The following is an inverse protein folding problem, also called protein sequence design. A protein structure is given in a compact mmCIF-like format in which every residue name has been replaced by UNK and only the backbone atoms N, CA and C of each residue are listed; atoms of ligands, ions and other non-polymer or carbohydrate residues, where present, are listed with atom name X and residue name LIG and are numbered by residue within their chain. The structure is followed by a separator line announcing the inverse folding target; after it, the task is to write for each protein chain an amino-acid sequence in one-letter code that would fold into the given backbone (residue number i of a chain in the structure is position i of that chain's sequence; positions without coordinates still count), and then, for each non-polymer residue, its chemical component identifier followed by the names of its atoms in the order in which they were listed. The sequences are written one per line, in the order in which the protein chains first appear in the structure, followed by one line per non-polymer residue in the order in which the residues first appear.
data_IF_482073616916
#
_entry.id   IF_482073616916
#
_cell.length_a   1.000
_cell.length_b   1.000
_cell.length_c   1.000
_cell.angle_alpha   90.00
_cell.angle_beta   90.00
_cell.angle_gamma   90.00
#
_symmetry.space_group_name_H-M   'P 1'
#
loop_
_entity.id
_entity.type
_entity.pdbx_description
1 polymer ?
#
# COMPACT_ATOMS: atom_id res chain seq x y z
N UNK A 1 -15.88 -27.02 46.62
CA UNK A 1 -14.96 -27.69 46.58
C UNK A 1 -14.53 -27.51 44.61
N UNK A 2 -13.74 -26.71 44.34
CA UNK A 2 -13.12 -26.18 43.22
C UNK A 2 -11.39 -26.25 43.19
N UNK A 3 -11.21 -26.53 41.92
CA UNK A 3 -9.90 -26.62 42.29
C UNK A 3 -8.95 -25.24 41.49
N UNK A 4 -8.06 -25.05 41.96
CA UNK A 4 -7.74 -23.57 41.27
C UNK A 4 -6.14 -23.90 40.87
N UNK A 5 -5.89 -24.69 39.50
CA UNK A 5 -4.52 -24.48 39.08
C UNK A 5 -4.45 -24.79 37.66
N UNK A 6 -4.85 -23.97 36.75
CA UNK A 6 -4.92 -24.89 35.54
C UNK A 6 -4.10 -23.68 34.29
N UNK A 7 -3.10 -22.55 34.60
CA UNK A 7 -2.21 -21.96 33.26
C UNK A 7 -0.98 -22.49 33.68
N UNK A 8 -0.37 -23.04 34.84
CA UNK A 8 0.87 -23.59 34.82
C UNK A 8 0.97 -25.32 34.98
N UNK A 9 0.43 -26.06 34.62
CA UNK A 9 0.06 -27.27 34.06
C UNK A 9 0.24 -27.18 32.73
N UNK A 10 -0.47 -26.51 31.84
CA UNK A 10 -0.38 -26.51 30.31
C UNK A 10 0.92 -25.56 30.13
N UNK A 11 1.08 -24.76 30.92
CA UNK A 11 2.73 -23.78 30.59
C UNK A 11 3.78 -24.59 30.63
N UNK A 12 3.85 -25.62 31.33
CA UNK A 12 5.15 -26.78 31.84
C UNK A 12 4.77 -28.02 30.80
N UNK A 13 3.66 -28.18 30.33
CA UNK A 13 3.48 -29.45 29.29
C UNK A 13 3.73 -29.13 27.89
N UNK A 14 3.35 -27.70 28.01
CA UNK A 14 4.11 -27.28 26.28
C UNK A 14 5.32 -27.13 26.50
N UNK A 15 6.22 -26.95 27.36
CA UNK A 15 7.82 -26.46 27.54
C UNK A 15 8.11 -28.15 27.88
N UNK A 16 7.68 -29.00 27.99
CA UNK A 16 8.39 -30.46 28.10
C UNK A 16 7.89 -31.12 26.36
N UNK A 17 6.64 -30.52 26.07
CA UNK A 17 6.24 -30.51 24.30
C UNK A 17 7.56 -30.03 23.39
N UNK A 18 8.08 -29.04 23.55
CA UNK A 18 8.71 -28.12 22.73
C UNK A 18 10.44 -28.82 23.23
N UNK A 19 10.86 -29.23 24.29
CA UNK A 19 11.69 -29.77 24.91
C UNK A 19 11.91 -31.47 24.10
N UNK A 20 10.78 -31.62 23.45
CA UNK A 20 11.10 -33.03 22.96
C UNK A 20 11.67 -32.90 21.80
N UNK A 21 13.07 -33.48 21.23
CA UNK A 21 14.17 -34.21 20.46
C UNK A 21 13.83 -34.09 19.33
N UNK A 22 12.50 -35.44 19.45
CA UNK A 22 11.76 -35.51 18.57
C UNK A 22 11.07 -34.95 17.14
N UNK A 23 10.62 -33.69 17.99
CA UNK A 23 10.37 -32.30 17.17
C UNK A 23 11.31 -31.54 16.49
N UNK A 24 12.64 -31.56 16.76
CA UNK A 24 13.72 -30.52 16.90
C UNK A 24 14.18 -30.94 14.79
N UNK A 25 13.12 -30.30 13.96
CA UNK A 25 13.34 -30.46 12.57
C UNK A 25 14.71 -30.06 12.20
N UNK A 26 15.64 -31.52 11.99
CA UNK A 26 17.26 -30.92 11.84
C UNK A 26 17.39 -30.03 10.87
N UNK A 27 17.40 -28.71 10.94
CA UNK A 27 17.66 -27.88 9.92
C UNK A 27 19.07 -28.54 9.35
N UNK A 28 18.78 -29.18 7.64
CA UNK A 28 19.85 -29.33 6.58
C UNK A 28 20.94 -28.09 6.72
N UNK A 29 22.21 -28.73 7.46
CA UNK A 29 23.33 -27.71 7.33
C UNK A 29 23.52 -27.47 6.11
N UNK A 30 23.75 -25.83 5.29
CA UNK A 30 23.43 -25.17 4.18
C UNK A 30 22.16 -24.90 3.48
N UNK A 31 20.94 -24.77 4.09
CA UNK A 31 19.56 -24.78 4.22
C UNK A 31 19.47 -23.16 3.92
N UNK A 32 20.23 -22.27 4.29
CA UNK A 32 20.35 -21.04 4.39
C UNK A 32 21.12 -20.32 2.90
N UNK A 33 22.73 -21.68 2.95
CA UNK A 33 22.92 -21.31 1.69
C UNK A 33 22.28 -22.06 -0.01
N UNK A 34 21.44 -22.73 0.29
CA UNK A 34 20.76 -22.94 -0.62
C UNK A 34 19.92 -22.05 -0.81
N UNK A 35 18.71 -21.76 0.03
CA UNK A 35 17.93 -20.35 -0.03
C UNK A 35 18.40 -18.75 -1.22
N UNK A 36 19.70 -18.81 -0.37
CA UNK A 36 20.36 -17.09 -1.02
C UNK A 36 20.72 -17.97 -2.66
N UNK A 37 21.46 -18.97 -2.95
CA UNK A 37 21.96 -19.98 -4.13
C UNK A 37 20.63 -19.71 -4.99
N UNK A 38 19.90 -20.23 -4.90
CA UNK A 38 18.24 -20.58 -5.46
C UNK A 38 17.97 -18.97 -6.11
N UNK A 39 17.81 -18.14 -4.99
CA UNK A 39 16.90 -16.73 -5.06
C UNK A 39 18.28 -15.57 -6.16
N UNK A 40 19.35 -15.92 -5.69
CA UNK A 40 20.53 -15.64 -7.05
C UNK A 40 20.48 -15.95 -8.05
N UNK A 41 20.01 -17.28 -8.60
CA UNK A 41 19.78 -18.17 -9.82
C UNK A 41 18.73 -17.61 -10.57
N UNK A 42 17.64 -17.30 -9.67
CA UNK A 42 16.12 -16.72 -10.05
C UNK A 42 17.08 -15.14 -10.67
N UNK A 43 17.54 -13.98 -9.91
CA UNK A 43 18.20 -12.90 -10.53
C UNK A 43 18.85 -13.33 -11.33
N UNK A 44 19.88 -13.96 -11.68
CA UNK A 44 20.59 -13.88 -12.92
C UNK A 44 20.01 -14.23 -13.90
N UNK A 45 19.09 -15.17 -14.09
CA UNK A 45 17.89 -15.73 -15.41
C UNK A 45 17.43 -14.19 -15.82
N UNK A 46 16.97 -13.52 -14.63
CA UNK A 46 16.18 -11.96 -15.32
C UNK A 46 16.69 -10.87 -16.14
N UNK A 47 18.69 -11.17 -15.84
CA UNK A 47 19.05 -10.79 -16.51
C UNK A 47 19.76 -10.76 -17.95
N UNK A 48 19.43 -12.54 -17.90
CA UNK A 48 20.02 -12.28 -19.58
C UNK A 48 18.79 -12.82 -20.60
N UNK A 49 17.61 -12.32 -19.66
CA UNK A 49 15.91 -12.16 -21.13
C UNK A 49 16.37 -10.86 -21.38
N UNK A 50 16.96 -9.57 -21.35
CA UNK A 50 16.76 -8.61 -21.77
C UNK A 50 18.04 -8.33 -22.64
N UNK A 51 18.66 -8.73 -23.05
CA UNK A 51 19.94 -8.97 -24.29
C UNK A 51 19.62 -9.71 -25.58
N UNK A 52 18.68 -9.76 -26.24
CA UNK A 52 18.61 -10.47 -27.50
C UNK A 52 17.18 -9.62 -28.33
N UNK A 53 17.10 -8.87 -29.83
CA UNK A 53 18.04 -8.65 -30.65
C UNK A 53 17.93 -7.70 -31.56
N UNK A 54 18.35 -6.84 -32.05
CA UNK A 54 18.02 -5.74 -33.31
C UNK A 54 17.94 -6.90 -34.12
N UNK A 55 17.12 -6.45 -35.31
CA UNK A 55 17.14 -6.10 -36.80
C UNK A 55 16.95 -7.37 -37.44
N UNK A 56 14.98 -7.75 -37.92
CA UNK A 56 15.22 -8.20 -39.84
C UNK A 56 13.59 -7.93 -39.37
N UNK A 57 13.35 -7.34 -40.93
CA UNK A 57 13.35 -7.35 -42.04
C UNK A 57 12.09 -6.99 -43.07
N UNK A 58 11.87 -6.39 -43.99
CA UNK A 58 11.27 -5.48 -44.51
C UNK A 58 10.17 -6.77 -45.89
N UNK A 59 8.80 -6.25 -45.89
CA UNK A 59 8.08 -6.70 -47.26
C UNK A 59 7.65 -8.02 -47.69
N UNK A 60 6.27 -8.54 -47.39
CA UNK A 60 5.45 -8.03 -48.83
C UNK A 60 4.22 -8.62 -48.51
N UNK A 61 3.40 -8.38 -49.52
CA UNK A 61 1.70 -8.44 -49.42
C UNK A 61 1.17 -9.75 -49.84
N UNK A 62 -0.21 -10.06 -49.79
CA UNK A 62 -1.25 -10.38 -50.38
C UNK A 62 -1.75 -12.30 -49.60
N UNK A 63 -2.90 -11.99 -48.97
CA UNK A 63 -4.11 -12.87 -49.58
C UNK A 63 -3.81 -14.26 -49.28
N UNK A 64 -5.06 -14.62 -48.29
CA UNK A 64 -5.15 -16.19 -48.12
C UNK A 64 -6.23 -16.50 -47.26
N UNK A 65 -7.29 -16.49 -47.27
CA UNK A 65 -8.18 -17.03 -46.45
C UNK A 65 -7.52 -18.96 -46.60
N UNK A 66 -7.97 -19.41 -45.02
CA UNK A 66 -8.26 -20.57 -44.97
C UNK A 66 -8.94 -20.84 -43.76
N UNK A 67 -9.96 -22.10 -43.16
CA UNK A 67 -10.62 -21.91 -42.33
C UNK A 67 -10.44 -23.00 -41.56
N UNK A 68 -11.25 -22.65 -40.11
CA UNK A 68 -10.88 -24.36 -38.94
C UNK A 68 -11.56 -25.40 -39.33
N UNK A 69 -11.26 -26.11 -38.70
CA UNK A 69 -11.95 -27.20 -37.59
C UNK A 69 -11.46 -27.50 -36.37
N UNK A 70 -12.38 -27.22 -35.10
CA UNK A 70 -13.09 -28.05 -34.35
C UNK A 70 -13.44 -29.51 -34.74
N UNK A 71 -13.25 -30.65 -33.84
CA UNK A 71 -14.30 -30.61 -33.16
C UNK A 71 -14.19 -31.84 -31.46
N UNK A 72 -14.90 -31.20 -30.53
CA UNK A 72 -15.76 -31.87 -29.64
C UNK A 72 -14.65 -32.52 -28.68
N UNK A 73 -14.89 -32.82 -27.20
CA UNK A 73 -16.05 -33.44 -26.65
C UNK A 73 -16.62 -33.06 -25.43
N UNK A 74 -17.42 -32.64 -24.62
CA UNK A 74 -18.23 -32.70 -23.95
C UNK A 74 -19.61 -33.14 -23.59
N UNK A 75 -20.00 -33.99 -22.93
CA UNK A 75 -20.64 -33.34 -21.31
C UNK A 75 -20.34 -34.89 -20.14
N UNK A 76 -20.73 -35.26 -19.02
CA UNK A 76 -21.35 -33.94 -18.49
C UNK A 76 -21.25 -33.99 -17.03
N UNK A 77 -22.20 -33.26 -15.90
CA UNK A 77 -21.82 -33.00 -14.82
C UNK A 77 -22.75 -33.45 -13.72
N UNK A 78 -22.11 -33.84 -12.95
CA UNK A 78 -22.73 -34.77 -11.43
C UNK A 78 -23.32 -33.82 -10.40
N UNK A 79 -24.12 -33.59 -10.22
CA UNK A 79 -24.89 -32.98 -9.28
C UNK A 79 -24.88 -33.32 -7.83
N UNK A 80 -24.94 -32.52 -7.00
CA UNK A 80 -25.25 -31.80 -5.33
C UNK A 80 -25.39 -32.72 -4.37
N UNK A 81 -24.98 -32.58 -3.16
CA UNK A 81 -26.02 -32.62 -1.87
C UNK A 81 -25.16 -31.80 -0.88
N UNK A 82 -26.63 -31.39 -0.61
CA UNK A 82 -26.47 -30.39 0.65
C UNK A 82 -25.31 -31.12 2.51
N UNK A 83 -25.48 -30.03 2.80
CA UNK A 83 -25.08 -30.12 4.29
C UNK A 83 -25.29 -28.94 4.83
N UNK A 84 -26.59 -28.38 5.74
CA UNK A 84 -26.72 -28.01 6.62
C UNK A 84 -26.05 -27.97 8.04
N UNK A 85 -25.19 -27.15 8.76
CA UNK A 85 -26.30 -26.32 9.90
C UNK A 85 -26.09 -25.08 10.38
N UNK A 86 -26.42 -23.77 10.72
CA UNK A 86 -25.91 -22.98 11.30
C UNK A 86 -26.60 -22.84 13.09
N UNK A 87 -26.13 -22.76 13.79
CA UNK A 87 -26.53 -22.23 15.08
C UNK A 87 -27.04 -20.81 15.38
N UNK A 88 -28.59 -20.50 16.13
CA UNK A 88 -29.05 -19.08 16.15
C UNK A 88 -27.94 -18.42 17.32
N UNK A 89 -27.57 -17.38 17.30
CA UNK A 89 -27.46 -16.63 18.27
C UNK A 89 -28.31 -16.00 18.92
N UNK A 90 -28.75 -16.37 20.36
CA UNK A 90 -29.88 -15.58 20.91
C UNK A 90 -29.23 -14.24 21.46
N UNK A 91 -30.76 -12.85 21.29
CA UNK A 91 -30.41 -12.10 21.71
C UNK A 91 -30.92 -11.73 23.24
N UNK A 92 -30.09 -10.95 23.83
CA UNK A 92 -30.37 -10.62 25.44
C UNK A 92 -30.84 -9.20 25.84
N UNK A 93 -31.62 -9.17 25.55
CA UNK A 93 -31.68 -7.19 25.97
C UNK A 93 -31.74 -7.32 28.18
N UNK A 94 -31.52 -5.94 28.44
CA UNK A 94 -31.84 -5.53 29.96
C UNK A 94 -30.25 -5.05 30.48
N UNK A 95 -29.89 -3.88 31.39
CA UNK A 95 -31.00 -2.92 31.61
C UNK A 95 -30.20 -2.21 32.45
N UNK A 96 -30.96 -0.52 32.16
CA UNK A 96 -30.06 0.64 33.05
C UNK A 96 -29.79 0.01 34.26
N UNK A 97 -28.74 0.91 34.90
CA UNK A 97 -29.46 1.90 35.65
C UNK A 97 -28.64 3.49 35.15
N UNK A 98 -29.77 4.64 35.66
CA UNK A 98 -29.62 6.06 35.95
C UNK A 98 -28.64 6.38 37.10
N UNK A 99 -28.29 7.71 37.09
CA UNK A 99 -28.76 8.21 38.20
C UNK A 99 -27.07 9.66 37.98
N UNK A 100 -27.44 10.67 37.90
CA UNK A 100 -27.08 12.07 39.07
C UNK A 100 -26.18 12.60 38.29
N UNK A 101 -26.62 13.78 37.33
CA UNK A 101 -26.85 15.09 38.31
C UNK A 101 -25.64 16.49 38.57
N UNK A 102 -25.78 17.45 38.11
CA UNK A 102 -25.20 19.05 38.17
C UNK A 102 -23.76 19.18 38.65
N UNK A 103 -23.09 19.68 39.04
CA UNK A 103 -23.57 21.22 38.18
C UNK A 103 -22.36 22.19 37.51
N UNK A 104 -23.00 23.57 37.51
CA UNK A 104 -21.83 24.61 36.71
C UNK A 104 -20.56 24.93 37.93
N UNK A 105 -19.63 25.40 37.38
CA UNK A 105 -19.24 26.83 37.15
C UNK A 105 -17.78 27.04 35.99
N UNK A 106 -18.44 27.81 34.97
CA UNK A 106 -17.81 29.67 35.18
C UNK A 106 -16.53 29.60 35.79
N UNK A 107 -16.12 30.20 34.49
CA UNK A 107 -14.90 30.83 34.48
C UNK A 107 -13.94 31.38 33.16
N UNK A 108 -14.83 32.61 32.83
CA UNK A 108 -14.07 33.72 31.98
C UNK A 108 -12.82 33.74 31.73
N UNK A 109 -12.84 34.11 30.01
CA UNK A 109 -11.51 34.96 29.68
C UNK A 109 -11.13 35.69 29.95
N UNK A 110 -9.99 36.25 30.41
CA UNK A 110 -9.34 37.64 29.46
C UNK A 110 -8.33 37.68 28.93
N UNK A 111 -8.43 37.82 27.59
CA UNK A 111 -7.60 38.80 26.31
C UNK A 111 -8.05 40.05 26.88
N UNK A 112 -7.04 41.26 26.18
CA UNK A 112 -6.15 41.31 25.36
C UNK A 112 -4.86 42.10 26.28
N UNK A 113 -3.59 42.44 25.94
CA UNK A 113 -2.90 43.40 26.10
C UNK A 113 -1.90 43.98 24.53
N UNK A 114 -2.58 44.63 23.73
CA UNK A 114 -2.15 45.16 22.60
C UNK A 114 -1.21 46.26 23.16
N UNK A 115 0.40 46.03 23.11
CA UNK A 115 1.19 47.66 23.08
C UNK A 115 1.62 48.01 21.06
N UNK A 116 1.14 49.18 21.29
CA UNK A 116 1.47 49.64 20.07
C UNK A 116 2.31 51.04 20.80
N UNK A 117 3.09 52.00 20.70
CA UNK A 117 3.49 52.80 19.56
C UNK A 117 4.84 53.28 20.31
N UNK A 118 5.53 54.18 19.32
CA UNK A 118 6.73 54.95 18.59
C UNK A 118 7.75 55.16 19.24
N UNK A 119 9.07 54.69 18.47
CA UNK A 119 10.15 55.43 18.58
C UNK A 119 10.53 56.29 17.49
N UNK A 120 10.91 57.42 16.82
CA UNK A 120 11.82 57.67 15.65
C UNK A 120 12.86 58.20 16.39
N UNK A 121 14.14 57.23 15.60
CA UNK A 121 15.29 57.48 16.04
C UNK A 121 16.10 57.46 14.68
N UNK A 122 16.90 58.94 14.08
CA UNK A 122 17.09 59.12 12.96
C UNK A 122 18.10 58.31 12.68
N UNK A 123 18.99 58.02 11.12
CA UNK A 123 19.99 58.72 10.77
C UNK A 123 21.44 57.53 10.75
N UNK A 124 22.24 57.57 9.84
CA UNK A 124 23.22 57.01 9.04
C UNK A 124 23.92 55.26 9.52
N UNK A 125 23.85 54.54 7.94
CA UNK A 125 25.28 54.41 7.63
C UNK A 125 24.71 54.05 6.11
N UNK A 126 24.74 54.65 5.38
CA UNK A 126 25.24 53.83 3.95
C UNK A 126 26.02 52.69 4.02
N UNK A 127 25.78 52.06 3.45
CA UNK A 127 26.36 50.41 2.29
C UNK A 127 27.00 50.54 1.13
N UNK A 128 28.24 50.59 1.16
CA UNK A 128 29.04 50.38 -0.39
C UNK A 128 28.46 49.59 -1.27
N UNK A 129 28.75 49.38 -2.89
CA UNK A 129 28.28 48.12 -3.73
C UNK A 129 29.34 47.29 -3.61
N UNK A 130 29.37 45.99 -2.59
CA UNK A 130 29.54 45.05 -2.74
C UNK A 130 29.15 44.32 -3.64
N UNK A 131 29.97 44.20 -5.10
CA UNK A 131 29.60 43.25 -6.05
C UNK A 131 29.93 41.67 -5.57
N UNK A 132 28.53 41.15 -5.53
CA UNK A 132 28.70 40.07 -4.98
C UNK A 132 28.93 38.89 -6.48
N UNK A 133 30.09 38.09 -5.89
CA UNK A 133 30.17 37.12 -7.05
C UNK A 133 28.86 35.71 -7.48
N UNK A 134 28.27 36.17 -8.41
CA UNK A 134 27.40 35.06 -9.00
C UNK A 134 27.96 33.87 -9.81
N UNK A 135 28.00 33.16 -8.63
CA UNK A 135 28.62 31.54 -8.88
C UNK A 135 28.00 30.63 -8.07
N UNK A 136 26.20 30.77 -7.39
CA UNK A 136 26.04 29.11 -7.02
C UNK A 136 24.80 28.94 -7.27
N UNK A 137 24.31 30.13 -8.14
CA UNK A 137 22.63 29.66 -8.53
C UNK A 137 22.79 28.48 -9.81
N UNK A 138 23.54 28.47 -10.88
CA UNK A 138 24.00 27.12 -11.45
C UNK A 138 24.45 25.56 -11.60
N UNK A 139 23.50 25.34 -9.46
CA UNK A 139 24.06 23.72 -9.53
C UNK A 139 22.83 23.22 -9.11
N UNK A 140 21.52 23.89 -9.18
CA UNK A 140 20.59 23.32 -8.80
C UNK A 140 19.46 22.92 -9.64
N UNK A 141 19.89 22.73 -10.84
CA UNK A 141 18.88 22.53 -11.95
C UNK A 141 19.17 21.18 -12.90
N UNK A 142 19.75 20.27 -12.34
CA UNK A 142 20.16 18.95 -12.77
C UNK A 142 19.57 18.14 -12.06
N UNK A 143 18.72 17.66 -11.29
CA UNK A 143 17.84 16.32 -10.08
C UNK A 143 16.80 16.88 -10.23
N UNK A 144 15.54 17.07 -11.17
CA UNK A 144 14.54 17.36 -10.76
C UNK A 144 13.45 16.88 -12.00
N UNK A 145 13.72 15.52 -13.03
CA UNK A 145 13.02 15.48 -13.89
C UNK A 145 12.46 13.15 -13.49
N UNK A 146 12.92 13.28 -12.69
CA UNK A 146 12.78 11.28 -12.09
C UNK A 146 12.03 11.47 -11.03
N UNK A 147 11.53 12.95 -10.35
CA UNK A 147 10.16 12.17 -9.25
C UNK A 147 9.25 12.35 -9.52
N UNK A 148 8.59 12.91 -10.29
CA UNK A 148 7.21 13.80 -10.51
C UNK A 148 6.69 12.98 -11.31
N UNK A 149 7.63 11.56 -12.37
CA UNK A 149 6.55 10.69 -12.91
C UNK A 149 6.07 9.30 -12.05
N UNK A 150 6.73 9.15 -10.68
CA UNK A 150 6.32 8.31 -9.95
C UNK A 150 5.66 8.81 -8.19
N UNK A 151 4.91 10.07 -8.45
CA UNK A 151 4.02 10.56 -7.29
C UNK A 151 2.95 9.69 -7.31
N UNK A 152 2.30 9.13 -5.98
CA UNK A 152 1.01 8.25 -5.79
C UNK A 152 0.13 9.37 -5.27
N UNK A 153 -0.55 10.47 -6.22
CA UNK A 153 -1.51 11.35 -5.36
C UNK A 153 -2.69 10.68 -4.73
N UNK A 154 -3.43 12.03 -4.15
CA UNK A 154 -4.82 11.48 -3.48
C UNK A 154 -5.85 10.59 -4.55
N UNK A 155 -5.75 10.77 -6.40
CA UNK A 155 -6.44 10.55 -7.21
C UNK A 155 -5.99 9.14 -7.45
N UNK A 156 -4.33 8.73 -7.51
CA UNK A 156 -4.19 8.21 -7.82
C UNK A 156 -2.56 7.87 -8.95
N UNK A 157 -2.37 7.17 -9.55
CA UNK A 157 -0.96 6.95 -9.57
C UNK A 157 -0.55 6.97 -11.37
N UNK A 158 -0.33 8.25 -11.61
CA UNK A 158 -0.01 7.91 -13.59
C UNK A 158 -1.54 8.28 -14.12
N UNK A 159 -1.51 7.62 -15.01
CA UNK A 159 -2.86 7.28 -15.64
C UNK A 159 -4.09 6.29 -14.73
N UNK A 160 -3.51 5.68 -13.59
CA UNK A 160 -4.85 4.64 -12.65
C UNK A 160 -4.88 5.86 -11.98
N UNK A 161 -6.42 5.66 -11.99
CA UNK A 161 -6.75 6.28 -11.20
C UNK A 161 -7.79 5.50 -10.00
N UNK A 162 -8.51 5.87 -8.93
CA UNK A 162 -9.10 5.61 -7.52
C UNK A 162 -10.52 5.39 -8.49
N UNK A 163 -10.94 4.29 -8.66
CA UNK A 163 -12.66 4.19 -9.21
C UNK A 163 -12.59 3.83 -10.95
N UNK A 164 -11.64 3.94 -11.35
CA UNK A 164 -11.41 3.42 -12.96
C UNK A 164 -11.76 1.97 -12.40
N UNK A 165 -12.58 1.62 -13.45
CA UNK A 165 -13.64 0.60 -13.87
C UNK A 165 -12.03 -0.58 -14.51
N UNK A 166 -12.28 -1.98 -13.95
CA UNK A 166 -11.93 -3.02 -14.79
C UNK A 166 -11.73 -2.36 -16.38
N UNK A 167 -12.88 -2.23 -17.43
CA UNK A 167 -12.64 -2.19 -18.62
C UNK A 167 -12.20 -1.04 -19.17
N UNK A 168 -12.21 0.31 -18.40
CA UNK A 168 -11.31 1.06 -18.44
C UNK A 168 -9.81 0.77 -18.56
N UNK A 169 -9.27 0.20 -17.41
CA UNK A 169 -8.08 0.25 -17.06
C UNK A 169 -7.54 -1.01 -18.29
N UNK A 170 -8.44 -2.32 -18.81
CA UNK A 170 -8.01 -3.02 -20.12
C UNK A 170 -7.61 -1.96 -20.66
N UNK A 171 -8.78 -1.34 -21.43
CA UNK A 171 -9.02 -0.52 -22.62
C UNK A 171 -8.64 0.77 -22.89
N UNK A 172 -7.65 1.13 -21.88
CA UNK A 172 -6.24 2.16 -21.72
C UNK A 172 -5.46 1.62 -22.11
N UNK A 173 -5.23 0.53 -21.73
CA UNK A 173 -3.82 -0.72 -21.83
C UNK A 173 -3.10 -0.14 -20.62
N UNK A 174 -3.46 -0.52 -19.45
CA UNK A 174 -3.07 0.25 -17.98
C UNK A 174 -2.40 -1.41 -17.35
N UNK A 175 -3.21 -2.40 -17.55
CA UNK A 175 -2.85 -3.87 -17.23
C UNK A 175 -2.19 -4.30 -17.78
N UNK A 176 -1.16 -5.56 -17.22
CA UNK A 176 -0.29 -5.84 -18.48
C UNK A 176 -0.58 -7.08 -18.83
N UNK A 177 -1.59 -8.12 -18.75
CA UNK A 177 -2.61 -8.80 -18.80
C UNK A 177 -3.53 -8.36 -20.51
N UNK A 178 -3.34 -8.22 -21.88
CA UNK A 178 -4.74 -7.43 -22.18
C UNK A 178 -5.60 -8.42 -22.08
N UNK A 179 -5.96 -9.89 -21.89
CA UNK A 179 -6.82 -10.67 -21.73
C UNK A 179 -7.11 -11.39 -20.82
N UNK A 180 -7.01 -10.37 -19.64
CA UNK A 180 -7.19 -10.53 -18.27
C UNK A 180 -8.73 -10.50 -18.25
N UNK A 181 -9.10 -11.37 -17.06
CA UNK A 181 -11.01 -11.64 -16.98
C UNK A 181 -11.18 -10.33 -16.12
N UNK A 182 -12.57 -10.32 -15.96
CA UNK A 182 -13.14 -9.11 -14.89
C UNK A 182 -12.91 -9.49 -13.36
N UNK A 183 -12.82 -8.42 -12.57
CA UNK A 183 -12.64 -9.28 -11.33
C UNK A 183 -13.74 -9.88 -10.92
N UNK A 184 -13.82 -11.02 -9.58
CA UNK A 184 -14.87 -11.87 -8.76
C UNK A 184 -14.71 -11.41 -7.81
N UNK A 185 -14.89 -10.31 -7.32
CA UNK A 185 -14.87 -9.49 -6.06
C UNK A 185 -13.78 -8.48 -5.86
N UNK A 186 -12.65 -8.57 -5.31
CA UNK A 186 -11.49 -8.05 -5.21
C UNK A 186 -10.45 -8.29 -5.54
N UNK A 187 -9.82 -8.10 -6.87
CA UNK A 187 -8.84 -8.96 -7.25
C UNK A 187 -7.39 -8.34 -7.41
N UNK A 188 -6.02 -8.76 -7.47
CA UNK A 188 -5.06 -7.78 -7.74
C UNK A 188 -4.69 -7.91 -9.28
N UNK A 189 -4.27 -6.46 -10.06
CA UNK A 189 -3.64 -7.01 -11.68
C UNK A 189 -2.43 -5.97 -11.83
N UNK A 190 -1.67 -6.82 -12.35
CA UNK A 190 -0.35 -6.43 -12.63
C UNK A 190 -0.72 -4.74 -13.60
N UNK A 191 0.07 -4.15 -13.66
CA UNK A 191 0.44 -2.78 -14.70
C UNK A 191 0.85 -2.91 -16.20
N UNK A 192 0.95 -2.75 -16.56
CA UNK A 192 1.91 -2.74 -17.83
C UNK A 192 2.67 -1.65 -18.30
N UNK A 193 3.48 -0.97 -17.28
CA UNK A 193 4.12 -0.41 -17.32
C UNK A 193 5.37 -1.17 -16.13
N UNK A 194 5.20 -2.36 -15.36
CA UNK A 194 5.86 -2.91 -14.89
C UNK A 194 5.56 -2.93 -13.24
N UNK A 195 6.66 -2.99 -12.65
CA UNK A 195 6.64 -3.15 -10.98
C UNK A 195 7.55 -2.28 -10.07
N UNK A 196 7.80 -1.19 -11.02
CA UNK A 196 9.20 -0.30 -9.97
C UNK A 196 8.26 0.60 -9.28
N UNK A 197 7.25 1.50 -9.94
CA UNK A 197 6.75 2.12 -9.10
C UNK A 197 5.33 1.74 -8.55
N UNK A 198 4.63 1.15 -8.94
CA UNK A 198 3.89 0.58 -8.56
C UNK A 198 3.61 -0.96 -8.84
N UNK A 199 3.29 -2.10 -7.56
CA UNK A 199 3.71 -3.30 -7.63
C UNK A 199 2.11 -4.14 -8.40
N UNK A 200 1.14 -3.42 -7.64
CA UNK A 200 -0.37 -3.95 -8.76
C UNK A 200 -1.13 -2.74 -8.32
N UNK A 201 -2.35 -3.24 -8.77
CA UNK A 201 -3.66 -2.49 -8.60
C UNK A 201 -5.01 -3.27 -7.49
N UNK A 202 -5.61 -3.01 -6.57
CA UNK A 202 -6.63 -4.38 -6.95
C UNK A 202 -7.88 -3.35 -7.08
N UNK A 203 -8.87 -4.19 -8.27
CA UNK A 203 -9.90 -3.76 -9.06
C UNK A 203 -10.88 -4.41 -8.12
N UNK A 204 -12.35 -3.97 -7.90
CA UNK A 204 -13.19 -4.37 -7.72
C UNK A 204 -14.36 -4.13 -8.58
N UNK A 205 -15.46 -5.19 -8.84
CA UNK A 205 -16.21 -5.32 -9.45
C UNK A 205 -17.47 -3.88 -9.25
N UNK A 206 -17.41 -3.58 -8.10
CA UNK A 206 -18.43 -2.50 -8.07
C UNK A 206 -18.09 -0.95 -7.19
N UNK A 207 -16.52 -0.74 -7.54
CA UNK A 207 -15.46 0.08 -7.07
C UNK A 207 -14.47 0.51 -7.79
N UNK A 208 -14.16 -0.11 -8.85
CA UNK A 208 -13.17 -0.15 -10.05
C UNK A 208 -11.89 -0.42 -9.02
N UNK A 209 -10.91 -0.16 -9.62
CA UNK A 209 -9.90 0.37 -8.54
C UNK A 209 -9.45 0.72 -7.22
N UNK A 210 -9.36 -0.13 -6.47
CA UNK A 210 -10.03 0.48 -4.78
C UNK A 210 -8.57 0.95 -4.08
N UNK A 211 -7.34 -0.04 -4.54
CA UNK A 211 -6.20 0.13 -3.68
C UNK A 211 -4.98 0.20 -4.78
N UNK A 212 -4.02 0.83 -4.83
CA UNK A 212 -2.99 1.07 -5.34
C UNK A 212 -1.64 0.61 -4.74
N UNK A 213 -0.99 -0.21 -5.30
CA UNK A 213 0.37 -0.63 -3.94
C UNK A 213 1.48 -0.12 -4.77
N UNK A 214 2.21 0.63 -3.64
CA UNK A 214 3.20 1.31 -4.48
C UNK A 214 4.90 0.01 -4.10
N UNK A 215 5.50 0.71 -4.92
CA UNK A 215 6.69 -0.08 -4.66
C UNK A 215 8.33 0.74 -4.28
N UNK A 216 8.11 1.52 -5.85
CA UNK A 216 8.56 2.78 -5.72
C UNK A 216 8.08 4.16 -6.01
N UNK A 217 7.15 4.24 -6.28
CA UNK A 217 5.82 5.66 -6.00
C UNK A 217 6.25 6.04 -4.75
N UNK A 218 6.14 7.33 -4.59
CA UNK A 218 6.37 8.24 -3.20
C UNK A 218 4.69 9.01 -3.41
N UNK A 219 4.19 9.66 -2.19
CA UNK A 219 2.99 10.61 -1.95
C UNK A 219 3.86 11.77 -1.96
N UNK A 220 2.90 12.63 -2.08
CA UNK A 220 3.40 14.21 -2.68
C UNK A 220 4.01 14.78 -1.31
N UNK A 221 4.36 14.43 -0.42
CA UNK A 221 5.08 14.38 0.59
C UNK A 221 6.57 13.79 0.57
N UNK A 222 6.48 12.96 -0.43
CA UNK A 222 8.05 12.21 -0.89
C UNK A 222 8.25 11.27 0.55
N UNK A 223 7.22 10.64 0.83
CA UNK A 223 6.84 9.44 1.51
C UNK A 223 7.13 8.32 0.16
N UNK A 224 8.06 7.30 0.54
CA UNK A 224 8.00 5.99 -0.46
C UNK A 224 8.64 4.91 0.72
N UNK A 225 8.56 3.59 0.08
CA UNK A 225 9.28 2.51 0.44
C UNK A 225 10.65 2.55 1.52
N UNK A 226 10.66 2.46 2.65
CA UNK A 226 12.03 3.00 3.33
C UNK A 226 12.60 4.33 3.96
N UNK A 227 11.04 5.19 3.67
CA UNK A 227 11.54 6.50 4.43
C UNK A 227 10.79 5.55 5.97
N UNK A 228 11.93 6.41 7.22
CA UNK A 228 11.71 6.50 8.28
C UNK A 228 10.20 6.36 9.23
N UNK A 229 9.48 5.99 10.26
CA UNK A 229 8.04 6.70 10.38
C UNK A 229 8.49 8.05 10.96
N UNK A 230 9.69 8.63 11.31
CA UNK A 230 9.72 9.98 12.06
C UNK A 230 9.47 10.71 10.80
N UNK A 231 9.88 10.69 9.57
CA UNK A 231 9.60 10.92 8.78
C UNK A 231 7.68 11.23 8.22
N UNK A 232 7.27 9.72 8.07
CA UNK A 232 5.98 9.60 7.94
C UNK A 232 4.91 10.71 9.05
N UNK A 233 5.33 10.82 10.51
CA UNK A 233 4.56 11.78 11.25
C UNK A 233 4.23 12.90 11.34
N UNK A 234 6.15 13.20 10.48
CA UNK A 234 6.40 14.70 10.50
C UNK A 234 5.50 15.11 9.00
N UNK A 235 5.31 14.35 8.08
CA UNK A 235 4.66 14.71 7.05
C UNK A 235 3.66 14.64 7.05
N UNK A 236 2.43 13.32 7.95
CA UNK A 236 1.17 13.73 8.23
C UNK A 236 1.45 13.69 9.66
N UNK A 237 1.19 15.20 10.06
CA UNK A 237 0.70 14.83 11.96
C UNK A 237 -0.27 14.69 12.18
N UNK A 238 -1.32 14.20 11.47
CA UNK A 238 -2.94 13.61 11.45
C UNK A 238 -3.02 12.18 11.61
N UNK A 239 -1.79 11.19 11.72
CA UNK A 239 -1.20 9.64 11.47
C UNK A 239 -1.81 9.17 12.51
N UNK A 240 -3.08 7.99 11.84
CA UNK A 240 -3.74 7.09 12.66
C UNK A 240 -3.35 5.63 13.20
N UNK A 241 -2.68 5.15 14.34
CA UNK A 241 -2.64 3.88 13.94
C UNK A 241 -3.77 2.98 14.11
N UNK A 242 -3.83 2.27 12.98
CA UNK A 242 -5.20 1.18 13.28
C UNK A 242 -4.87 -0.52 13.17
N UNK A 243 -5.46 -1.16 12.75
CA UNK A 243 -5.16 -2.59 12.97
C UNK A 243 -4.80 -2.59 11.28
N UNK A 244 -3.50 -3.36 11.32
CA UNK A 244 -2.89 -3.02 10.17
C UNK A 244 -1.97 -2.25 9.18
N UNK A 245 -1.80 -0.72 10.03
CA UNK A 245 -0.93 -0.07 9.52
C UNK A 245 -1.62 0.97 10.21
N UNK A 246 -0.45 2.02 9.46
CA UNK A 246 -0.86 3.37 10.14
C UNK A 246 -1.23 4.51 9.16
N UNK A 247 -2.72 5.23 8.97
CA UNK A 247 -3.30 5.71 7.71
C UNK A 247 -3.19 7.25 8.27
N UNK A 248 -3.05 8.03 6.95
CA UNK A 248 -2.98 9.26 7.10
C UNK A 248 -4.62 9.50 5.47
N UNK A 249 -4.91 10.57 5.81
CA UNK A 249 -5.63 11.76 4.87
C UNK A 249 -5.09 11.76 3.44
N UNK A 250 -4.97 11.25 2.32
CA UNK A 250 -4.64 11.60 1.26
C UNK A 250 -5.49 12.79 0.36
N UNK A 251 -7.19 12.17 0.43
CA UNK A 251 -7.83 12.92 -0.19
C UNK A 251 -9.02 13.16 0.43
N UNK A 252 -10.02 13.38 0.35
CA UNK A 252 -11.39 13.58 0.38
C UNK A 252 -12.04 12.65 0.72
N UNK A 253 -11.96 11.54 -0.49
CA UNK A 253 -12.61 9.89 -0.20
C UNK A 253 -11.05 8.92 -0.87
N UNK A 254 -10.19 8.95 -0.05
CA UNK A 254 -8.58 8.51 -0.23
C UNK A 254 -7.61 8.92 1.38
N UNK A 255 -6.61 7.67 1.41
CA UNK A 255 -6.35 7.51 2.20
C UNK A 255 -5.52 6.71 2.28
N UNK A 256 -3.73 7.09 2.45
CA UNK A 256 -2.24 6.46 2.84
C UNK A 256 -2.56 5.31 3.78
N UNK A 257 -2.21 4.10 3.45
CA UNK A 257 -1.70 3.08 4.60
C UNK A 257 -0.04 2.93 4.06
N UNK A 258 0.42 2.98 5.41
CA UNK A 258 1.91 2.66 5.95
C UNK A 258 2.02 1.79 6.43
N UNK A 259 2.98 0.49 6.09
CA UNK A 259 3.20 -0.65 7.09
C UNK A 259 4.53 -0.56 7.34
N UNK A 260 4.93 -0.89 8.41
CA UNK A 260 6.29 -0.68 9.18
C UNK A 260 7.27 -2.16 9.41
N UNK A 261 8.31 -2.14 8.95
CA UNK A 261 9.30 -3.20 9.31
C UNK A 261 9.99 -3.06 10.83
N UNK A 262 10.48 -3.88 11.25
CA UNK A 262 10.94 -4.21 12.67
C UNK A 262 11.58 -2.92 12.81
N UNK A 263 12.75 -2.28 11.62
CA UNK A 263 13.49 -1.13 12.23
C UNK A 263 12.52 0.57 12.45
N UNK A 264 11.08 0.39 11.96
CA UNK A 264 10.37 1.27 11.72
C UNK A 264 10.66 2.41 10.71
N UNK A 265 10.76 1.51 9.37
CA UNK A 265 10.96 1.91 8.27
C UNK A 265 9.92 1.52 7.05
N UNK A 266 8.95 2.24 6.58
CA UNK A 266 8.21 1.92 5.37
C UNK A 266 8.37 0.72 4.53
N UNK A 267 7.54 -0.49 4.71
CA UNK A 267 7.67 -1.84 4.02
C UNK A 267 6.44 -1.50 3.42
N UNK A 268 5.92 -1.24 3.13
CA UNK A 268 4.57 -1.42 2.38
C UNK A 268 3.99 0.41 2.17
N UNK A 269 3.57 1.05 1.35
CA UNK A 269 2.78 2.38 0.58
C UNK A 269 1.59 1.62 0.11
N UNK A 270 0.50 2.13 0.78
CA UNK A 270 -1.15 1.82 -0.44
C UNK A 270 -1.45 3.15 -0.19
N UNK A 271 -2.18 3.61 -1.58
CA UNK A 271 -3.32 4.24 -1.59
C UNK A 271 -4.57 3.59 -1.90
N UNK A 272 -5.77 3.65 -1.12
CA UNK A 272 -7.00 3.31 -1.27
C UNK A 272 -8.08 4.37 -0.83
N UNK A 273 -9.06 4.12 -1.85
CA UNK A 273 -10.15 4.57 -1.89
C UNK A 273 -11.30 4.33 -0.31
N UNK A 274 -11.98 5.91 0.06
CA UNK A 274 -12.80 5.50 1.16
C UNK A 274 -14.14 4.82 1.07
N UNK A 275 -14.45 4.11 -0.12
CA UNK A 275 -15.47 3.94 -0.52
C UNK A 275 -15.51 2.46 0.06
N UNK A 276 -16.40 2.37 0.84
CA UNK A 276 -16.40 0.79 1.77
C UNK A 276 -16.98 -0.16 0.73
N UNK A 277 -16.33 -0.97 0.10
CA UNK A 277 -16.25 -2.13 -0.23
C UNK A 277 -15.79 -3.18 0.07
N UNK A 278 -15.71 -4.54 -0.57
CA UNK A 278 -15.02 -5.47 0.20
C UNK A 278 -13.38 -5.64 -0.16
N UNK A 279 -12.70 -4.95 -0.67
CA UNK A 279 -11.52 -4.87 -0.82
C UNK A 279 -10.94 -4.43 0.43
N UNK A 280 -10.80 -5.74 1.54
CA UNK A 280 -9.97 -5.77 3.22
C UNK A 280 -8.28 -5.31 2.42
N UNK A 281 -7.88 -4.95 3.50
CA UNK A 281 -6.07 -5.42 3.71
C UNK A 281 -6.41 -6.49 4.11
N UNK A 282 -5.66 -7.74 3.15
CA UNK A 282 -4.86 -8.54 3.44
C UNK A 282 -3.58 -8.81 3.62
#
# INVERSE_FOLDING_TARGET
MSNPHEPDELGEDLRRLFADDRLAVPHASGARDAIVAGAQRRRRRRRAASSSAAMAGVLMLAGGVFAIPAPSDAPPPVASSDGTERPPLTQRPGATPDRGSADATDRRLPEPQTFADPGPGAENAEPAPQTAPETLAERREDGMTLDADSVLGPDGYGRVRLGMTFEEARDGELLADPDAEPPEGCEPYALAEGTESVWHVRISEDLGVAVISASGAHTPEGITTGSSREDVESAYPRLRAESGGYHAIAGEDAHYRFVFDNHNDVQQLFLRGDRLGQCAWD
#
